data_IF_703667017398
#
_entry.id   IF_703667017398
#
_cell.length_a   1.000
_cell.length_b   1.000
_cell.length_c   1.000
_cell.angle_alpha   90.00
_cell.angle_beta   90.00
_cell.angle_gamma   90.00
#
_symmetry.space_group_name_H-M   'P 1'
#
loop_
_entity.id
_entity.type
_entity.pdbx_description
1 polymer ?
#
# COMPACT_ATOMS: atom_id res chain seq x y z
N UNK A 1 -4.25 18.98 14.02
CA UNK A 1 -3.89 18.39 12.70
C UNK A 1 -3.77 16.61 13.28
N UNK A 2 -4.94 15.97 12.46
CA UNK A 2 -4.95 14.62 12.79
C UNK A 2 -3.84 14.21 12.01
N UNK A 3 -3.40 12.85 12.25
CA UNK A 3 -2.01 12.28 11.93
C UNK A 3 -1.97 11.39 10.68
N UNK A 4 -3.34 11.14 10.24
CA UNK A 4 -4.12 10.51 9.37
C UNK A 4 -3.87 11.46 7.92
N UNK A 5 -3.79 13.24 7.94
CA UNK A 5 -3.51 13.84 7.53
C UNK A 5 -2.25 14.33 7.12
N UNK A 6 -1.31 14.03 7.70
CA UNK A 6 0.26 13.86 7.95
C UNK A 6 0.72 12.64 6.57
N UNK A 7 -0.13 11.32 6.95
CA UNK A 7 0.31 10.08 6.34
C UNK A 7 -0.20 10.36 4.65
N UNK A 8 -0.83 11.36 4.33
CA UNK A 8 -1.53 11.91 2.95
C UNK A 8 -0.79 12.29 2.19
N UNK A 9 0.51 12.86 2.71
CA UNK A 9 1.57 13.86 2.42
C UNK A 9 2.44 13.36 1.64
N UNK A 10 2.62 14.25 1.03
CA UNK A 10 4.36 13.47 -0.05
C UNK A 10 5.40 14.17 0.45
N UNK A 11 5.68 13.74 1.63
CA UNK A 11 6.61 14.15 2.53
C UNK A 11 7.42 13.20 3.47
N UNK A 12 8.79 13.26 3.97
CA UNK A 12 9.46 11.86 4.88
C UNK A 12 8.69 12.73 6.05
N UNK A 13 8.37 11.62 6.88
CA UNK A 13 7.72 11.86 8.17
C UNK A 13 8.73 10.77 9.35
N UNK A 14 8.76 11.31 10.65
CA UNK A 14 8.69 10.75 11.87
C UNK A 14 8.00 10.15 12.31
N UNK A 15 7.17 9.03 13.57
CA UNK A 15 6.36 8.71 14.33
C UNK A 15 6.84 7.62 14.87
N UNK A 16 5.58 7.98 16.15
CA UNK A 16 5.77 6.81 17.00
C UNK A 16 4.85 5.72 17.15
N UNK A 17 4.48 4.49 17.07
CA UNK A 17 3.36 3.57 16.79
C UNK A 17 2.19 4.01 17.50
N UNK A 18 2.35 4.51 18.72
CA UNK A 18 1.31 4.93 19.10
C UNK A 18 0.37 6.10 18.43
N UNK A 19 1.20 7.01 17.62
CA UNK A 19 -0.21 7.79 16.52
C UNK A 19 -0.18 7.87 15.25
N UNK A 20 -0.10 6.52 15.19
CA UNK A 20 -0.67 5.40 13.88
C UNK A 20 -2.28 4.87 14.24
N UNK A 21 -2.74 5.38 13.17
CA UNK A 21 -4.44 5.24 13.79
C UNK A 21 -4.66 3.82 13.27
N UNK A 22 -4.69 3.22 14.49
CA UNK A 22 -5.14 1.28 14.74
C UNK A 22 -6.08 0.69 13.97
N UNK A 23 -7.08 1.82 13.78
CA UNK A 23 -8.38 1.58 13.57
C UNK A 23 -8.53 1.38 11.99
N UNK A 24 -8.03 2.45 11.45
CA UNK A 24 -8.04 2.72 10.02
C UNK A 24 -7.25 1.43 9.49
N UNK A 25 -5.93 1.09 9.95
CA UNK A 25 -5.08 0.05 9.49
C UNK A 25 -6.09 -1.44 9.85
N UNK A 26 -6.79 -1.53 11.01
CA UNK A 26 -7.72 -2.68 11.13
C UNK A 26 -8.66 -3.03 9.89
N UNK A 27 -9.43 -2.03 9.14
CA UNK A 27 -10.48 -2.00 8.54
C UNK A 27 -9.71 -2.35 7.03
N UNK A 28 -8.54 -2.13 6.61
CA UNK A 28 -7.86 -2.18 5.87
C UNK A 28 -7.46 -3.87 5.81
N UNK A 29 -6.96 -4.73 7.40
CA UNK A 29 -6.77 -6.28 7.21
C UNK A 29 -7.97 -6.75 6.76
N UNK A 30 -8.92 -6.42 7.49
CA UNK A 30 -10.53 -6.43 7.42
C UNK A 30 -10.54 -6.62 5.68
N UNK A 31 -10.60 -5.91 4.74
CA UNK A 31 -11.15 -5.80 3.49
C UNK A 31 -10.15 -6.57 2.50
N UNK A 32 -8.70 -6.61 2.77
CA UNK A 32 -7.88 -7.98 2.60
C UNK A 32 -8.31 -8.63 2.90
N UNK A 33 -8.26 -9.05 4.01
CA UNK A 33 -9.07 -10.62 4.09
C UNK A 33 -10.12 -10.77 2.93
N UNK A 34 -11.68 -10.01 2.96
CA UNK A 34 -12.33 -10.10 2.79
C UNK A 34 -11.96 -10.06 1.08
N UNK A 35 -11.26 -9.69 0.84
CA UNK A 35 -10.78 -9.47 -0.86
C UNK A 35 -9.69 -11.12 -1.16
N UNK A 36 -9.35 -11.50 -0.22
CA UNK A 36 -8.46 -12.23 -0.78
C UNK A 36 -9.09 -14.16 -0.77
N UNK A 37 -10.76 -13.76 -0.18
CA UNK A 37 -11.58 -14.89 -0.29
C UNK A 37 -12.40 -14.94 -1.24
N UNK A 38 -12.35 -14.11 -2.12
CA UNK A 38 -13.23 -14.06 -3.34
C UNK A 38 -12.68 -14.92 -4.19
N UNK A 39 -13.90 -15.51 -4.91
CA UNK A 39 -13.78 -16.38 -6.85
C UNK A 39 -13.43 -15.59 -7.20
N UNK A 40 -12.02 -15.79 -8.33
CA UNK A 40 -11.76 -15.39 -9.34
C UNK A 40 -12.92 -14.84 -10.47
N UNK A 41 -13.70 -15.25 -10.48
CA UNK A 41 -15.48 -15.18 -10.79
C UNK A 41 -15.69 -13.63 -9.77
N UNK A 42 -15.64 -13.22 -9.52
CA UNK A 42 -16.59 -12.03 -8.01
C UNK A 42 -15.77 -11.22 -8.71
N UNK A 43 -15.84 -10.58 -10.11
CA UNK A 43 -15.32 -9.39 -10.31
C UNK A 43 -15.77 -8.44 -9.93
N UNK A 44 -16.90 -8.43 -9.59
CA UNK A 44 -17.99 -7.53 -9.21
C UNK A 44 -17.72 -6.82 -7.78
N UNK A 45 -18.05 -8.26 -6.97
CA UNK A 45 -17.32 -7.78 -5.56
C UNK A 45 -15.84 -7.35 -5.07
N UNK A 46 -15.19 -8.18 -6.07
CA UNK A 46 -13.59 -7.30 -5.67
C UNK A 46 -13.33 -6.20 -5.84
N UNK A 47 -13.88 -5.82 -6.99
CA UNK A 47 -14.01 -3.87 -7.31
C UNK A 47 -14.69 -3.16 -6.57
N UNK A 48 -15.74 -3.63 -5.65
CA UNK A 48 -16.38 -3.25 -5.00
C UNK A 48 -16.03 -3.11 -3.85
N UNK A 49 -14.85 -4.15 -2.95
CA UNK A 49 -13.73 -4.39 -1.93
C UNK A 49 -12.39 -3.24 -2.30
N UNK A 50 -11.81 -3.08 -3.79
CA UNK A 50 -10.54 -2.71 -3.68
C UNK A 50 -11.69 -0.60 -4.16
N UNK A 51 -12.63 -0.72 -4.49
CA UNK A 51 -12.99 0.61 -4.54
C UNK A 51 -13.05 1.52 -2.90
N UNK A 52 -13.72 0.63 -1.85
CA UNK A 52 -13.64 1.02 -0.84
C UNK A 52 -12.03 0.97 -0.03
N UNK A 53 -11.32 -0.16 -0.13
CA UNK A 53 -9.74 -0.04 0.33
C UNK A 53 -8.96 1.05 -0.68
N UNK A 54 -8.79 0.72 -1.73
CA UNK A 54 -7.72 1.77 -2.29
C UNK A 54 -8.10 3.24 -2.01
N UNK A 55 -7.23 4.10 -1.54
CA UNK A 55 -7.34 5.95 -1.47
C UNK A 55 -7.80 6.49 -3.28
N UNK A 56 -7.43 6.05 -4.31
CA UNK A 56 -7.56 6.22 -5.73
C UNK A 56 -7.94 4.74 -6.46
N UNK A 57 -8.81 4.38 -6.98
CA UNK A 57 -9.03 3.19 -7.84
C UNK A 57 -9.54 3.60 -9.09
N UNK A 58 -8.87 2.66 -9.83
CA UNK A 58 -9.01 2.52 -11.55
C UNK A 58 -9.73 1.59 -11.68
N UNK A 59 -10.90 0.98 -12.21
CA UNK A 59 -11.28 -0.27 -12.53
C UNK A 59 -10.58 -0.91 -13.42
N UNK A 60 -9.47 -0.19 -14.14
CA UNK A 60 -8.52 -0.73 -14.99
C UNK A 60 -7.04 -1.64 -14.49
N UNK A 61 -7.41 -1.03 -13.12
CA UNK A 61 -6.37 -1.82 -11.92
C UNK A 61 -6.78 -3.39 -11.94
N UNK A 62 -6.01 -4.04 -11.34
CA UNK A 62 -5.86 -6.08 -11.94
C UNK A 62 -5.16 -6.35 -10.53
N UNK A 63 -5.40 -6.68 -9.40
CA UNK A 63 -4.69 -6.92 -8.29
C UNK A 63 -5.09 -8.56 -8.33
N UNK A 64 -4.33 -9.83 -8.13
CA UNK A 64 -4.45 -11.20 -7.40
C UNK A 64 -4.41 -11.31 -6.32
N UNK A 65 -5.45 -12.01 -5.76
CA UNK A 65 -5.16 -12.83 -4.55
C UNK A 65 -3.20 -13.39 -4.46
N UNK A 66 -2.80 -13.46 -3.10
CA UNK A 66 -3.33 -13.20 -1.61
C UNK A 66 -2.28 -11.63 -1.82
N UNK A 67 -3.12 -10.31 -1.84
CA UNK A 67 -2.76 -8.66 -1.39
C UNK A 67 -3.40 -8.39 -0.01
N UNK A 68 -1.79 -7.65 0.57
CA UNK A 68 -2.14 -7.21 1.95
C UNK A 68 -1.57 -5.51 1.85
N UNK A 69 -1.85 -4.82 2.30
CA UNK A 69 -1.38 -3.23 2.71
C UNK A 69 -1.46 -2.97 3.93
N UNK A 70 -0.87 -2.18 4.50
CA UNK A 70 -1.38 -1.02 5.79
C UNK A 70 -2.93 -0.41 5.77
N UNK A 71 -2.85 0.32 5.12
CA UNK A 71 -4.12 1.06 4.99
C UNK A 71 -4.50 1.13 3.99
N UNK A 72 -4.45 1.30 3.07
CA UNK A 72 -5.01 1.21 1.66
C UNK A 72 -5.35 2.68 1.25
N UNK A 73 -5.79 3.27 1.91
CA UNK A 73 -6.23 4.59 1.60
C UNK A 73 -5.18 5.69 1.04
N UNK A 74 -3.70 5.63 1.05
CA UNK A 74 -2.48 6.08 0.77
C UNK A 74 -1.84 4.90 -0.89
N UNK A 75 -2.73 4.13 -1.28
CA UNK A 75 -2.56 3.88 -2.62
C UNK A 75 -3.15 4.36 -3.66
N UNK A 76 -2.68 5.22 -4.99
CA UNK A 76 -3.28 5.72 -5.48
C UNK A 76 -3.21 5.14 -7.10
N UNK A 77 -3.95 4.59 -7.61
CA UNK A 77 -3.73 4.28 -9.38
C UNK A 77 -4.37 5.21 -10.27
N UNK A 78 -3.47 5.34 -11.48
CA UNK A 78 -3.75 6.78 -12.54
C UNK A 78 -4.79 5.49 -13.55
N UNK A 79 -4.73 4.52 -14.38
CA UNK A 79 -5.19 3.58 -14.85
C UNK A 79 -4.80 2.27 -15.20
N UNK A 80 -4.21 1.56 -15.87
CA UNK A 80 -4.64 0.35 -15.70
C UNK A 80 -3.11 0.08 -15.06
N UNK A 81 -2.66 -1.01 -14.03
CA UNK A 81 -2.30 -1.57 -13.45
C UNK A 81 -2.16 -3.29 -12.98
N UNK A 82 -0.70 -4.02 -13.19
CA UNK A 82 -1.40 -5.21 -12.77
C UNK A 82 -0.74 -5.44 -12.21
N UNK A 83 -0.96 -5.98 -10.76
CA UNK A 83 -0.50 -6.57 -9.30
C UNK A 83 -0.85 -7.96 -9.65
N UNK A 84 0.64 -8.38 -9.17
CA UNK A 84 0.22 -10.17 -9.47
C UNK A 84 -0.05 -10.90 -8.11
N UNK A 85 0.22 -12.42 -7.92
CA UNK A 85 0.05 -12.65 -6.63
C UNK A 85 1.04 -12.28 -5.21
N UNK A 86 0.44 -12.59 -4.30
CA UNK A 86 1.72 -12.19 -2.96
C UNK A 86 2.37 -10.67 -2.96
N UNK A 87 1.99 -9.98 -3.66
CA UNK A 87 2.34 -8.50 -3.53
C UNK A 87 1.89 -7.91 -1.75
N UNK A 88 2.70 -7.31 -1.26
CA UNK A 88 2.21 -6.20 0.19
C UNK A 88 2.96 -4.73 -0.33
N UNK A 89 1.88 -3.91 -0.16
CA UNK A 89 2.20 -2.70 -0.04
C UNK A 89 2.23 -2.06 1.76
N UNK A 90 3.18 -1.90 1.76
CA UNK A 90 3.13 -0.96 3.01
C UNK A 90 2.69 0.58 2.84
N UNK A 91 1.62 1.15 2.73
CA UNK A 91 1.54 2.61 2.42
C UNK A 91 1.30 3.50 3.50
N UNK A 92 2.13 3.03 4.54
CA UNK A 92 2.37 4.57 5.38
C UNK A 92 2.39 5.84 4.94
N UNK A 93 2.89 6.00 3.78
CA UNK A 93 2.92 7.19 2.62
C UNK A 93 2.45 6.79 1.85
N UNK A 94 2.13 8.23 1.00
CA UNK A 94 1.17 7.83 -0.62
C UNK A 94 2.42 6.79 -1.17
N UNK A 95 1.35 5.43 -2.16
CA UNK A 95 2.22 5.16 -2.82
C UNK A 95 1.16 5.20 -4.09
N UNK A 96 2.09 6.29 -5.61
CA UNK A 96 1.35 6.78 -6.42
C UNK A 96 2.13 5.65 -8.03
N UNK A 97 1.06 4.73 -8.43
CA UNK A 97 0.82 3.48 -9.66
C UNK A 97 0.43 5.13 -10.76
N UNK A 98 1.10 4.83 -11.83
CA UNK A 98 1.17 5.31 -13.07
C UNK A 98 0.31 4.30 -14.00
N UNK A 99 0.35 4.74 -14.87
CA UNK A 99 -0.29 3.62 -15.99
C UNK A 99 0.31 3.07 -16.65
N UNK A 100 0.09 1.35 -17.11
CA UNK A 100 0.75 0.65 -17.64
C UNK A 100 2.21 -0.36 -16.46
N UNK A 101 1.25 -0.41 -15.87
CA UNK A 101 2.70 -0.63 -14.41
C UNK A 101 1.77 -2.28 -14.35
N UNK A 102 3.48 -2.88 -14.62
CA UNK A 102 3.33 -4.00 -13.94
C UNK A 102 4.58 -4.84 -12.71
N UNK A 103 3.53 -5.19 -11.70
CA UNK A 103 4.16 -6.32 -10.81
C UNK A 103 3.93 -6.94 -10.42
N UNK A 104 5.40 -8.12 -10.47
CA UNK A 104 5.53 -9.13 -10.49
C UNK A 104 5.48 -10.02 -9.02
N UNK A 105 4.85 -11.24 -9.10
CA UNK A 105 4.64 -11.74 -7.69
C UNK A 105 5.21 -11.61 -7.10
N UNK A 106 5.13 -11.59 -5.65
CA UNK A 106 5.87 -11.64 -4.11
C UNK A 106 6.50 -10.15 -3.82
N UNK A 107 6.19 -8.99 -4.77
CA UNK A 107 6.88 -8.01 -4.53
C UNK A 107 6.56 -6.98 -3.61
N UNK A 108 7.03 -6.44 -3.04
CA UNK A 108 6.81 -5.78 -1.69
C UNK A 108 7.31 -4.15 -1.83
N UNK A 109 6.53 -3.07 -1.82
CA UNK A 109 6.82 -1.83 -2.01
C UNK A 109 6.20 -1.22 0.02
N UNK A 110 7.20 -0.86 0.37
CA UNK A 110 7.47 -0.55 1.96
C UNK A 110 7.69 1.43 1.94
N UNK A 111 6.64 1.91 2.33
CA UNK A 111 6.91 3.51 2.56
C UNK A 111 7.71 3.32 4.18
N UNK A 112 7.47 2.13 4.89
CA UNK A 112 7.30 2.46 6.15
C UNK A 112 9.16 1.69 6.63
N UNK A 113 9.54 2.35 7.44
CA UNK A 113 10.87 1.87 7.78
C UNK A 113 10.64 2.48 9.63
N UNK A 114 12.02 1.83 9.91
CA UNK A 114 11.89 1.98 11.37
C UNK A 114 13.56 3.15 11.55
N UNK A 115 13.73 3.60 13.08
CA UNK A 115 14.84 4.32 13.19
C UNK A 115 16.36 3.14 12.95
N UNK A 116 16.80 3.39 12.38
CA UNK A 116 18.44 3.08 12.30
C UNK A 116 19.12 2.42 13.94
N UNK A 117 19.03 3.89 14.77
CA UNK A 117 19.82 3.42 16.16
C UNK A 117 18.72 2.87 17.33
N UNK A 118 19.17 1.63 17.42
CA UNK A 118 18.02 0.83 18.34
C UNK A 118 17.92 1.65 19.56
N UNK A 119 17.78 2.29 19.97
CA UNK A 119 17.33 3.35 21.52
C UNK A 119 16.08 3.62 21.02
N UNK A 120 15.94 4.77 19.64
CA UNK A 120 14.89 5.68 18.97
C UNK A 120 13.97 4.00 18.33
N UNK A 121 14.67 3.12 17.90
CA UNK A 121 13.66 1.70 17.18
C UNK A 121 13.31 0.81 18.78
N UNK A 122 13.73 1.54 19.77
CA UNK A 122 12.73 0.87 20.90
C UNK A 122 11.79 1.26 21.64
N UNK A 123 12.25 3.08 21.14
CA UNK A 123 10.72 3.40 21.82
C UNK A 123 9.79 3.88 20.83
N UNK A 124 10.02 2.98 19.81
CA UNK A 124 8.81 2.76 18.99
C UNK A 124 8.59 3.56 17.50
N UNK A 125 9.92 4.18 17.55
CA UNK A 125 10.38 5.64 16.28
C UNK A 125 10.04 5.06 14.89
N UNK A 126 9.36 5.14 14.25
CA UNK A 126 9.55 4.73 12.70
C UNK A 126 9.73 5.56 12.06
N UNK A 127 9.58 5.40 10.35
CA UNK A 127 10.11 6.37 9.31
C UNK A 127 9.15 6.03 8.30
N UNK A 128 8.81 7.05 7.46
CA UNK A 128 7.74 6.79 6.66
C UNK A 128 8.36 7.45 5.16
N UNK A 129 8.20 7.34 4.29
CA UNK A 129 8.57 8.16 2.81
C UNK A 129 7.94 7.53 1.93
N UNK A 130 7.19 8.46 0.95
CA UNK A 130 6.30 8.33 -0.23
C UNK A 130 6.97 7.66 -1.18
N UNK A 131 6.26 6.71 -2.30
CA UNK A 131 6.89 6.36 -3.47
C UNK A 131 6.14 6.53 -4.61
N UNK A 132 6.78 6.56 -5.98
CA UNK A 132 5.70 6.80 -7.04
C UNK A 132 6.61 5.92 -7.94
N UNK A 133 5.71 5.13 -8.75
CA UNK A 133 5.81 4.24 -10.04
C UNK A 133 5.65 4.91 -10.57
N UNK A 134 6.21 5.31 -11.91
CA UNK A 134 6.08 6.18 -13.07
C UNK A 134 5.18 5.09 -13.85
N UNK A 135 4.75 5.45 -15.32
CA UNK A 135 4.09 5.03 -15.87
C UNK A 135 5.04 3.93 -16.75
N UNK A 136 4.56 3.09 -17.50
CA UNK A 136 5.21 2.12 -17.92
C UNK A 136 6.33 1.21 -17.44
N UNK A 137 6.17 1.15 -15.57
CA UNK A 137 7.03 0.57 -15.18
C UNK A 137 6.78 -0.91 -15.29
N UNK A 138 7.72 -1.99 -15.01
CA UNK A 138 7.62 -3.69 -14.72
C UNK A 138 8.65 -3.38 -13.47
N UNK A 139 8.46 -4.25 -12.38
CA UNK A 139 8.77 -4.77 -11.44
C UNK A 139 9.18 -5.97 -11.31
N UNK A 140 10.50 -6.86 -11.14
CA UNK A 140 10.67 -8.16 -11.22
C UNK A 140 10.03 -8.59 -10.16
N UNK A 141 9.92 -10.05 -10.07
CA UNK A 141 9.24 -11.23 -9.31
C UNK A 141 10.54 -10.64 -7.99
N UNK A 142 9.60 -10.92 -7.39
CA UNK A 142 10.55 -10.75 -5.39
C UNK A 142 11.27 -9.20 -5.28
N UNK A 143 11.16 -8.56 -5.97
CA UNK A 143 12.14 -7.25 -5.73
C UNK A 143 11.02 -6.56 -4.37
N UNK A 144 11.99 -5.51 -4.06
CA UNK A 144 11.57 -5.00 -3.16
C UNK A 144 11.51 -3.28 -3.26
N UNK A 145 10.78 -2.44 -3.07
CA UNK A 145 11.12 -1.26 -3.20
C UNK A 145 10.40 -0.43 -2.16
N UNK A 146 11.67 0.74 -1.34
CA UNK A 146 11.67 1.16 -0.57
C UNK A 146 11.49 3.01 -0.84
N UNK A 147 11.15 3.71 -0.39
CA UNK A 147 10.66 4.38 0.64
C UNK A 147 12.50 5.65 0.45
N UNK A 148 12.19 6.89 -0.43
CA UNK A 148 13.52 7.44 -0.10
C UNK A 148 14.31 7.35 -1.84
#
# INVERSE_FOLDING_TARGET
MDFTEIMKQKIDYCSRHTDMPMELQQKAKKLCWEYNKTSPEEKEERSKILKELLGTYNPLVFIEPSFRCDYGFNIHTKGFAFINYNCVILDTSPVNIGKGVFIAPGVCIACSGHAIHPRQRAEGIGTSKPITIEDNVWIGANSTVCGG
#
